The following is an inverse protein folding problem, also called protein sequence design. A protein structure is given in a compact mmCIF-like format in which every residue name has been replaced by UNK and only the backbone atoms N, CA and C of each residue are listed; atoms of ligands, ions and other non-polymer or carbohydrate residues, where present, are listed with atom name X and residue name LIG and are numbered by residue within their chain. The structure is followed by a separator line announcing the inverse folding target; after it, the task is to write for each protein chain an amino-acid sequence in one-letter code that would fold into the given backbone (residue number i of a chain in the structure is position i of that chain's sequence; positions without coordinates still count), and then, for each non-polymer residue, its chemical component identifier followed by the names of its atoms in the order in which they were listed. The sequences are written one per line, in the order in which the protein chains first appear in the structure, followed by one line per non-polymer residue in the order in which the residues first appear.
data_IF_248854130427
#
_entry.id   IF_248854130427
#
_cell.length_a   1.000
_cell.length_b   1.000
_cell.length_c   1.000
_cell.angle_alpha   90.00
_cell.angle_beta   90.00
_cell.angle_gamma   90.00
#
_symmetry.space_group_name_H-M   'P 1'
#
loop_
_entity.id
_entity.type
_entity.pdbx_description
1 polymer ?
#
# COMPACT_ATOMS: atom_id res chain seq x y z
N UNK A 1 -17.03 -8.47 12.68
CA UNK A 1 -17.87 -8.41 11.43
C UNK A 1 -16.73 -8.88 10.37
N UNK A 2 -16.78 -9.43 9.51
CA UNK A 2 -15.77 -9.76 8.68
C UNK A 2 -15.95 -8.83 7.19
N UNK A 3 -14.86 -7.99 6.88
CA UNK A 3 -15.25 -7.07 5.39
C UNK A 3 -14.13 -7.80 5.16
N UNK A 4 -15.07 -8.71 3.26
CA UNK A 4 -14.28 -8.92 2.14
C UNK A 4 -13.68 -7.82 1.77
N UNK A 5 -12.61 -7.66 0.75
CA UNK A 5 -11.66 -6.59 -0.27
C UNK A 5 -11.45 -7.29 -1.61
N UNK A 6 -12.07 -6.69 -2.48
CA UNK A 6 -12.09 -7.24 -3.60
C UNK A 6 -10.74 -6.34 -4.27
N UNK A 7 -10.14 -6.95 -5.32
CA UNK A 7 -9.00 -5.66 -5.60
C UNK A 7 -9.38 -5.25 -7.11
N UNK A 8 -10.25 -5.50 -7.64
CA UNK A 8 -11.46 -4.78 -8.60
C UNK A 8 -12.31 -4.01 -8.35
N UNK A 9 -12.55 -3.97 -6.78
CA UNK A 9 -13.03 -2.66 -6.33
C UNK A 9 -12.44 -1.47 -6.10
N UNK A 10 -11.27 -1.72 -5.86
CA UNK A 10 -10.32 -0.47 -5.31
C UNK A 10 -9.68 0.13 -6.75
N UNK A 11 -9.67 1.67 -6.42
CA UNK A 11 -9.67 2.49 -7.62
C UNK A 11 -8.05 2.13 -8.14
N UNK A 12 -7.69 2.11 -9.45
CA UNK A 12 -6.21 1.64 -9.86
C UNK A 12 -5.09 2.32 -9.56
N UNK A 13 -5.26 3.28 -8.72
CA UNK A 13 -4.23 4.41 -8.39
C UNK A 13 -3.65 3.61 -6.99
N UNK A 14 -4.66 3.10 -6.21
CA UNK A 14 -4.49 2.23 -4.88
C UNK A 14 -3.88 0.79 -5.14
N UNK A 15 -4.26 -0.16 -6.50
CA UNK A 15 -4.29 -1.28 -6.27
C UNK A 15 -2.71 -1.18 -6.98
N UNK A 16 -1.95 0.11 -8.22
CA UNK A 16 -0.61 0.68 -8.49
C UNK A 16 0.47 0.66 -7.31
N UNK A 17 -0.57 1.61 -5.95
CA UNK A 17 0.53 2.26 -5.10
C UNK A 17 0.51 1.05 -4.20
N UNK A 18 -0.31 -0.07 -3.96
CA UNK A 18 -0.17 -1.24 -3.43
C UNK A 18 0.98 -2.42 -4.13
N UNK A 19 0.67 -2.84 -5.44
CA UNK A 19 1.76 -3.45 -6.01
C UNK A 19 3.23 -2.59 -5.84
N UNK A 20 3.19 -1.48 -5.92
CA UNK A 20 4.41 -1.07 -5.60
C UNK A 20 5.08 -1.07 -4.08
N UNK A 21 4.29 -0.83 -3.13
CA UNK A 21 4.81 -1.22 -2.11
C UNK A 21 5.29 -2.40 -1.80
N UNK A 22 4.47 -3.36 -2.57
CA UNK A 22 5.06 -4.61 -2.67
C UNK A 22 6.43 -5.35 -2.96
N UNK A 23 6.11 -4.94 -4.61
CA UNK A 23 7.61 -5.11 -5.63
C UNK A 23 8.73 -4.10 -5.10
N UNK A 24 8.43 -3.36 -4.54
CA UNK A 24 9.76 -2.22 -3.74
C UNK A 24 10.11 -2.29 -2.45
N UNK A 25 9.72 -2.92 -1.70
CA UNK A 25 9.60 -3.45 -0.11
C UNK A 25 9.21 -2.34 0.63
N UNK A 26 8.10 -1.68 0.28
CA UNK A 26 7.27 -0.63 0.65
C UNK A 26 8.19 1.02 0.20
N UNK A 27 7.01 1.93 0.26
CA UNK A 27 7.02 3.13 0.48
C UNK A 27 7.39 4.27 1.59
N UNK A 28 8.18 5.27 0.89
CA UNK A 28 9.23 6.07 2.02
C UNK A 28 8.26 7.77 1.79
N UNK A 29 7.97 8.14 2.68
CA UNK A 29 7.41 9.39 2.60
C UNK A 29 8.56 10.90 2.37
N UNK A 30 8.83 11.49 1.42
CA UNK A 30 9.89 12.05 1.33
C UNK A 30 9.65 14.00 1.81
N UNK A 31 8.53 14.17 2.07
CA UNK A 31 8.17 15.38 2.79
C UNK A 31 6.99 14.90 3.91
N UNK A 32 6.56 15.68 4.86
CA UNK A 32 5.75 15.84 6.03
C UNK A 32 4.55 16.58 4.79
N UNK A 33 2.98 15.86 4.90
CA UNK A 33 2.09 15.76 3.74
C UNK A 33 2.45 15.20 2.38
N UNK A 34 3.86 15.42 2.21
CA UNK A 34 4.25 15.18 0.60
C UNK A 34 3.91 13.67 0.47
N UNK A 35 4.69 13.33 -1.21
CA UNK A 35 3.97 12.31 -1.88
C UNK A 35 5.26 11.26 -1.17
N UNK A 36 4.67 9.59 -0.93
CA UNK A 36 5.20 8.34 -0.94
C UNK A 36 5.80 8.35 -2.09
N UNK A 37 7.17 7.43 -1.93
CA UNK A 37 8.13 6.98 -3.57
C UNK A 37 8.61 5.81 -2.90
N UNK A 38 9.05 4.69 -3.64
CA UNK A 38 9.48 3.58 -3.79
C UNK A 38 10.92 3.25 -2.72
N UNK A 39 10.53 2.67 -2.27
CA UNK A 39 11.96 2.46 -1.11
C UNK A 39 13.29 2.01 -1.79
N UNK A 40 12.56 0.58 -2.51
CA UNK A 40 14.05 0.28 -3.42
C UNK A 40 13.57 0.67 -5.33
N UNK A 41 14.91 0.51 -5.78
CA UNK A 41 14.68 0.56 -6.88
C UNK A 41 13.96 -0.62 -8.03
N UNK A 42 12.97 -0.31 -8.95
CA UNK A 42 12.41 -1.33 -9.66
C UNK A 42 12.24 -0.73 -10.73
N UNK A 43 12.11 -1.56 -12.39
CA UNK A 43 12.28 -1.14 -13.87
C UNK A 43 10.68 -0.64 -14.15
N UNK A 44 9.94 -1.18 -13.34
CA UNK A 44 8.53 -0.56 -13.80
C UNK A 44 7.79 0.46 -12.76
N UNK A 45 8.61 1.06 -11.99
CA UNK A 45 8.15 2.26 -10.88
C UNK A 45 8.98 3.35 -10.78
N UNK A 46 9.83 3.37 -12.31
CA UNK A 46 10.50 4.54 -12.12
C UNK A 46 9.69 5.87 -12.43
N UNK A 47 10.25 6.62 -11.12
CA UNK A 47 9.22 8.34 -11.50
C UNK A 47 7.81 7.66 -10.61
N UNK A 48 7.09 6.44 -9.76
CA UNK A 48 6.53 6.40 -9.42
C UNK A 48 6.16 7.22 -8.21
N UNK A 49 5.14 7.67 -7.59
CA UNK A 49 4.77 9.02 -6.70
C UNK A 49 3.74 9.03 -6.31
N UNK A 50 3.14 8.74 -5.37
CA UNK A 50 1.88 8.61 -4.94
C UNK A 50 1.16 9.30 -3.95
N UNK A 51 0.00 9.82 -4.11
CA UNK A 51 -0.21 10.80 -3.02
C UNK A 51 -0.38 10.50 -1.37
N UNK A 52 -0.77 11.22 -0.37
CA UNK A 52 -0.75 10.65 0.94
C UNK A 52 -1.62 10.25 1.19
N UNK A 53 -3.21 10.75 0.31
CA UNK A 53 -4.32 10.44 0.79
C UNK A 53 -4.32 8.97 0.22
N UNK A 54 -4.06 8.83 -0.84
CA UNK A 54 -3.82 7.15 -1.44
C UNK A 54 -2.87 6.27 -0.48
N UNK A 55 -1.83 6.52 0.26
CA UNK A 55 -1.74 5.49 1.06
C UNK A 55 -2.21 5.51 2.42
N UNK A 56 -2.65 6.73 2.92
CA UNK A 56 -3.51 6.56 4.19
C UNK A 56 -5.03 6.16 3.88
N UNK A 57 -5.48 5.77 2.44
CA UNK A 57 -6.68 5.03 2.12
C UNK A 57 -6.38 3.35 2.28
N UNK A 58 -5.13 3.00 2.43
CA UNK A 58 -4.57 1.86 2.01
C UNK A 58 -4.22 1.33 3.80
N UNK A 59 -4.01 2.07 3.83
CA UNK A 59 -3.89 1.82 5.88
C UNK A 59 -4.54 1.72 6.31
N UNK A 60 -6.00 2.85 6.07
CA UNK A 60 -7.12 2.47 6.84
C UNK A 60 -7.64 1.13 6.32
N UNK A 61 -7.66 0.51 5.44
CA UNK A 61 -8.32 -0.69 4.84
C UNK A 61 -7.18 -1.75 5.01
N UNK A 62 -5.91 -1.39 5.96
CA UNK A 62 -4.81 -2.89 6.80
C UNK A 62 -4.24 -3.08 5.28
N UNK A 63 -4.35 -2.53 4.75
CA UNK A 63 -3.83 -3.59 3.23
C UNK A 63 -2.00 -2.92 3.36
N UNK A 64 -1.90 -1.66 4.17
CA UNK A 64 -0.70 -1.46 4.20
C UNK A 64 -0.45 -0.98 5.65
N UNK A 65 1.38 -0.95 6.24
CA UNK A 65 0.85 -0.77 7.51
C UNK A 65 2.55 0.18 7.87
N UNK A 66 2.35 0.84 8.38
CA UNK A 66 3.75 1.62 9.04
C UNK A 66 4.41 0.76 9.60
N UNK A 67 5.80 1.31 9.98
CA UNK A 67 7.05 1.30 10.21
C UNK A 67 7.06 1.11 11.66
N UNK A 68 7.39 0.52 12.88
CA UNK A 68 7.12 0.74 14.26
C UNK A 68 8.79 1.33 14.70
N UNK A 69 9.73 1.10 13.41
CA UNK A 69 11.01 2.17 13.51
C UNK A 69 10.71 3.40 13.03
N UNK A 70 10.33 3.88 12.02
CA UNK A 70 10.27 4.81 11.21
C UNK A 70 8.36 5.61 10.68
N UNK A 71 8.13 6.24 11.41
CA UNK A 71 6.95 6.84 11.09
C UNK A 71 6.83 7.22 9.34
N UNK A 72 8.10 7.70 8.54
CA UNK A 72 7.89 7.96 7.15
C UNK A 72 7.61 6.75 6.33
N UNK A 73 7.83 5.47 7.33
CA UNK A 73 7.94 4.22 6.25
C UNK A 73 6.49 3.20 5.83
N UNK A 74 6.15 3.18 4.48
CA UNK A 74 5.06 2.25 5.01
C UNK A 74 5.59 0.58 3.95
N UNK A 75 4.52 -0.46 4.63
CA UNK A 75 4.48 -1.57 3.93
C UNK A 75 3.66 -2.12 3.37
N UNK A 76 3.38 -3.37 2.31
CA UNK A 76 2.68 -4.34 2.09
C UNK A 76 2.12 -4.86 3.41
N UNK A 77 0.77 -5.03 4.09
CA UNK A 77 0.41 -6.46 4.81
C UNK A 77 0.10 -7.43 3.97
N UNK A 78 0.02 -8.42 5.06
CA UNK A 78 0.11 -10.14 4.29
C UNK A 78 -1.31 -9.95 3.85
N UNK A 79 -2.12 -9.59 4.44
CA UNK A 79 -3.04 -9.06 3.65
C UNK A 79 -3.31 -8.39 2.37
N UNK A 80 -2.36 -7.03 2.30
CA UNK A 80 -2.28 -6.54 0.97
C UNK A 80 -1.43 -7.32 0.15
N UNK A 81 -1.00 -8.60 0.96
CA UNK A 81 -0.04 -9.34 -0.35
C UNK A 81 -1.04 -10.42 -1.02
N UNK A 82 -1.76 -10.78 0.28
CA UNK A 82 -3.05 -12.04 -0.14
C UNK A 82 -3.88 -11.11 -1.56
N UNK A 83 -4.08 -10.09 -1.35
CA UNK A 83 -5.26 -9.58 -2.01
C UNK A 83 -4.22 -9.57 -3.78
N UNK A 84 -3.51 -8.70 -3.38
CA UNK A 84 -2.52 -8.64 -4.78
C UNK A 84 -2.72 -10.27 -5.33
N UNK A 85 -2.50 -11.16 -4.33
CA UNK A 85 -2.15 -12.69 -5.40
C UNK A 85 -3.03 -13.16 -5.73
N UNK A 86 -4.14 -13.06 -4.83
CA UNK A 86 -5.74 -13.83 -5.22
C UNK A 86 -6.87 -12.80 -5.89
N UNK A 87 -6.67 -11.97 -5.39
CA UNK A 87 -7.45 -10.84 -6.04
C UNK A 87 -8.73 -10.30 -5.00
N UNK A 88 -8.24 -10.98 -3.72
CA UNK A 88 -9.34 -10.76 -2.14
C UNK A 88 -8.88 -11.09 -1.18
N UNK A 89 -9.13 -10.50 -0.53
CA UNK A 89 -8.53 -11.08 1.08
C UNK A 89 -9.44 -10.62 1.99
N UNK A 90 -9.60 -11.26 3.03
CA UNK A 90 -10.52 -10.97 4.66
C UNK A 90 -10.01 -10.06 5.60
N UNK A 91 -10.50 -9.35 6.26
CA UNK A 91 -10.23 -8.75 6.92
C UNK A 91 -11.00 -8.74 7.87
N UNK A 92 -10.49 -8.87 9.62
CA UNK A 92 -11.62 -8.73 10.18
C UNK A 92 -11.45 -7.40 11.06
N UNK A 93 -12.89 -6.73 10.51
CA UNK A 93 -12.81 -5.83 11.40
C UNK A 93 -13.49 -5.71 13.07
N UNK A 94 -12.26 -5.31 13.72
CA UNK A 94 -12.16 -5.54 15.28
C UNK A 94 -13.17 -4.19 15.54
#
# INVERSE_FOLDING_TARGET
MHRTIELAALPSTLQLCLQTADRCGGLVQVTPRGAFVPRMFHAQEVGARYAAGDVAALLALGLLARSSRSDNFVRATDAGVELLNTGYCRSEVA
#
